data_IF_960754102801
#
_entry.id   IF_960754102801
#
_cell.length_a   1.000
_cell.length_b   1.000
_cell.length_c   1.000
_cell.angle_alpha   90.00
_cell.angle_beta   90.00
_cell.angle_gamma   90.00
#
_symmetry.space_group_name_H-M   'P 1'
#
loop_
_entity.id
_entity.type
_entity.pdbx_description
1 polymer ?
#
# COMPACT_ATOMS: atom_id res chain seq x y z
N UNK A 1 -26.73 -5.23 -19.84
CA UNK A 1 -26.25 -5.03 -18.15
C UNK A 1 -24.46 -4.72 -18.45
N UNK A 2 -24.44 -3.35 -18.50
CA UNK A 2 -23.22 -2.98 -18.63
C UNK A 2 -21.67 -3.97 -17.44
N UNK A 3 -21.12 -4.20 -17.88
CA UNK A 3 -19.79 -4.80 -17.18
C UNK A 3 -18.96 -4.23 -16.73
N UNK A 4 -19.27 -3.76 -15.43
CA UNK A 4 -18.04 -2.73 -14.69
C UNK A 4 -16.70 -3.46 -14.51
N UNK A 5 -15.91 -2.59 -15.06
CA UNK A 5 -14.57 -3.27 -14.78
C UNK A 5 -14.26 -3.80 -13.37
N UNK A 6 -13.70 -4.92 -13.34
CA UNK A 6 -13.28 -5.40 -11.95
C UNK A 6 -12.11 -5.82 -12.10
N UNK A 7 -10.81 -5.27 -10.92
CA UNK A 7 -9.28 -5.67 -10.87
C UNK A 7 -9.71 -6.50 -9.65
N UNK A 8 -8.77 -7.86 -9.47
CA UNK A 8 -8.23 -8.56 -8.27
C UNK A 8 -7.22 -8.57 -8.20
N UNK A 9 -6.51 -7.47 -6.75
CA UNK A 9 -5.05 -7.99 -6.13
C UNK A 9 -5.09 -8.56 -5.43
N UNK A 10 -4.11 -9.71 -5.38
CA UNK A 10 -3.82 -10.88 -4.42
C UNK A 10 -2.78 -10.79 -3.80
N UNK A 11 -2.57 -10.21 -2.27
CA UNK A 11 -1.63 -9.59 -1.47
C UNK A 11 -2.07 -8.32 -1.23
N UNK A 12 -2.34 -8.37 0.25
CA UNK A 12 -2.01 -6.70 0.73
C UNK A 12 -1.26 -6.36 1.51
N UNK A 13 0.19 -6.60 0.98
CA UNK A 13 1.57 -6.05 1.16
C UNK A 13 1.71 -4.34 0.47
N UNK A 14 2.81 -3.67 0.83
CA UNK A 14 3.39 -2.52 0.35
C UNK A 14 2.75 -2.91 -1.40
N UNK A 15 3.47 -3.58 -1.81
CA UNK A 15 3.04 -3.29 -3.58
C UNK A 15 1.81 -3.84 -4.01
N UNK A 16 1.14 -4.70 -3.24
CA UNK A 16 -0.68 -4.97 -3.52
C UNK A 16 -1.09 -3.92 -2.99
N UNK A 17 -0.99 -2.93 -2.69
CA UNK A 17 -1.94 -1.73 -1.82
C UNK A 17 -1.69 -0.62 -2.94
N UNK A 18 -0.26 -0.80 -3.30
CA UNK A 18 0.10 0.37 -4.03
C UNK A 18 -0.23 -0.09 -5.26
N UNK A 19 -0.47 -1.18 -5.96
CA UNK A 19 -1.03 -1.52 -7.34
C UNK A 19 -2.62 -1.10 -7.18
N UNK A 20 -3.06 -1.55 -6.03
CA UNK A 20 -4.51 -1.45 -6.42
C UNK A 20 -4.61 0.02 -6.13
N UNK A 21 -4.26 1.37 -5.73
CA UNK A 21 -3.92 2.32 -5.56
C UNK A 21 -4.00 2.91 -7.25
N UNK A 22 -3.65 2.55 -7.86
CA UNK A 22 -3.09 2.68 -9.44
C UNK A 22 -4.03 2.04 -10.31
N UNK A 23 -4.84 0.86 -10.17
CA UNK A 23 -5.52 0.37 -10.66
C UNK A 23 -6.73 0.69 -10.76
N UNK A 24 -7.27 1.59 -9.21
CA UNK A 24 -8.61 2.24 -9.03
C UNK A 24 -8.28 3.73 -9.72
N UNK A 25 -7.64 4.19 -10.87
CA UNK A 25 -7.75 5.07 -11.76
C UNK A 25 -7.87 4.43 -13.08
N UNK A 26 -8.45 3.00 -12.95
CA UNK A 26 -8.63 2.29 -14.37
C UNK A 26 -9.58 1.34 -14.99
N UNK A 27 -9.75 1.18 -13.49
CA UNK A 27 -11.24 -0.27 -13.13
C UNK A 27 -12.10 0.72 -11.96
N UNK A 28 -13.66 0.12 -12.25
CA UNK A 28 -14.63 0.77 -11.39
C UNK A 28 -14.38 -0.02 -10.03
N UNK A 29 -13.91 -1.38 -9.68
CA UNK A 29 -13.91 -1.65 -9.13
C UNK A 29 -12.55 -2.97 -8.55
N UNK A 30 -11.98 -2.51 -7.20
CA UNK A 30 -10.48 -2.87 -6.91
C UNK A 30 -10.82 -4.02 -5.74
N UNK A 31 -10.75 -5.15 -5.95
CA UNK A 31 -10.79 -5.88 -4.42
C UNK A 31 -9.31 -6.78 -4.48
N UNK A 32 -8.73 -6.07 -2.69
CA UNK A 32 -7.88 -6.35 -2.31
C UNK A 32 -8.03 -8.06 -1.51
N UNK A 33 -8.00 -9.15 -2.23
CA UNK A 33 -7.59 -10.30 -1.34
C UNK A 33 -6.40 -10.93 -0.25
N UNK A 34 -6.37 -10.26 0.98
CA UNK A 34 -5.43 -10.37 2.27
C UNK A 34 -5.47 -11.60 2.83
N UNK A 35 -4.39 -12.85 3.18
CA UNK A 35 -4.96 -13.41 4.55
C UNK A 35 -4.89 -13.06 5.40
N UNK A 36 -3.71 -12.14 5.81
CA UNK A 36 -3.69 -11.82 7.14
C UNK A 36 -5.05 -10.74 7.51
N UNK A 37 -4.98 -10.62 9.03
CA UNK A 37 -6.12 -9.77 9.49
C UNK A 37 -4.76 -8.18 9.81
N UNK A 38 -5.65 -7.62 8.93
CA UNK A 38 -4.73 -5.74 9.52
C UNK A 38 -5.12 -5.50 10.88
N UNK A 39 -4.11 -4.68 11.69
CA UNK A 39 -3.70 -4.41 12.64
C UNK A 39 -4.66 -2.61 12.67
N UNK A 40 -4.93 -2.23 13.99
CA UNK A 40 -5.35 -1.31 13.63
C UNK A 40 -4.32 -0.02 13.82
N UNK A 41 -3.20 -0.27 13.98
CA UNK A 41 -1.79 0.46 13.91
C UNK A 41 -0.96 -0.22 13.15
N UNK A 42 -0.44 0.35 12.54
CA UNK A 42 1.05 0.46 11.60
C UNK A 42 2.00 -1.15 12.42
N UNK A 43 1.45 -2.35 12.30
CA UNK A 43 2.04 -3.49 13.58
C UNK A 43 2.80 -4.31 12.46
N UNK A 44 3.52 -4.81 12.46
CA UNK A 44 4.59 -6.04 11.87
C UNK A 44 3.28 -7.01 12.12
N UNK A 45 3.31 -8.11 10.53
CA UNK A 45 1.88 -9.12 10.73
C UNK A 45 2.69 -10.33 9.85
N UNK A 46 1.95 -11.48 10.65
CA UNK A 46 2.82 -12.82 9.97
C UNK A 46 2.69 -12.54 8.47
N UNK A 47 2.56 -12.89 7.47
CA UNK A 47 2.52 -12.67 6.39
C UNK A 47 3.38 -11.51 5.65
N UNK A 48 3.88 -10.92 6.41
CA UNK A 48 4.84 -9.72 5.87
C UNK A 48 6.40 -9.84 7.18
N UNK A 49 7.01 -10.89 7.56
CA UNK A 49 7.75 -11.25 8.24
C UNK A 49 8.95 -10.12 8.02
N UNK A 50 9.43 -9.38 6.71
CA UNK A 50 10.62 -8.46 6.48
C UNK A 50 9.88 -7.04 6.72
N UNK A 51 8.64 -6.59 7.31
CA UNK A 51 8.16 -5.84 7.84
C UNK A 51 9.17 -5.16 9.09
N UNK A 52 9.95 -6.29 10.25
CA UNK A 52 10.46 -5.63 10.87
C UNK A 52 11.89 -5.05 10.66
N UNK A 53 12.27 -4.96 9.62
CA UNK A 53 13.40 -4.30 9.24
C UNK A 53 13.66 -3.51 8.58
N UNK A 54 14.44 -2.19 9.03
CA UNK A 54 14.04 -0.93 8.12
C UNK A 54 14.26 -1.30 6.29
N UNK A 55 13.83 -0.45 5.54
CA UNK A 55 13.59 -0.50 4.27
C UNK A 55 13.79 1.35 3.80
N UNK A 56 14.83 1.40 3.16
CA UNK A 56 15.00 2.41 2.93
C UNK A 56 14.13 2.67 1.37
N UNK A 57 13.47 4.11 1.57
CA UNK A 57 12.59 4.80 -0.01
C UNK A 57 13.81 5.39 -0.62
N UNK A 58 14.09 5.13 -1.29
CA UNK A 58 15.21 6.08 -2.58
C UNK A 58 14.42 7.33 -2.88
N UNK A 59 14.82 8.49 -3.04
CA UNK A 59 14.37 9.89 -3.30
C UNK A 59 13.03 9.58 -4.53
N UNK A 60 13.13 8.85 -5.38
CA UNK A 60 12.79 8.98 -6.81
C UNK A 60 11.37 8.01 -5.95
N UNK A 61 11.60 7.40 -5.77
CA UNK A 61 9.82 6.29 -4.63
C UNK A 61 9.34 7.58 -3.69
N UNK A 62 10.12 7.84 -3.16
CA UNK A 62 9.30 8.83 -2.62
C UNK A 62 8.77 10.10 -3.37
N UNK A 63 9.01 10.83 -3.83
CA UNK A 63 8.46 11.44 -5.02
C UNK A 63 6.99 10.53 -5.42
N UNK A 64 7.15 9.24 -5.78
CA UNK A 64 6.11 8.28 -6.57
C UNK A 64 4.71 8.67 -5.61
N UNK A 65 4.78 7.98 -4.25
CA UNK A 65 4.17 7.83 -3.35
C UNK A 65 3.23 8.95 -2.89
N UNK A 66 4.26 10.27 -2.90
CA UNK A 66 3.58 11.59 -2.32
C UNK A 66 2.63 12.13 -3.60
N UNK A 67 3.05 11.65 -5.14
CA UNK A 67 1.85 11.77 -6.29
C UNK A 67 0.59 11.09 -6.06
N UNK A 68 0.82 9.67 -6.07
CA UNK A 68 0.04 8.17 -5.13
C UNK A 68 -0.72 8.81 -4.03
N UNK A 69 -0.45 9.20 -3.26
CA UNK A 69 -1.00 9.26 -1.49
C UNK A 69 -0.47 10.97 -1.10
N UNK A 70 -1.32 11.90 -1.17
CA UNK A 70 -0.54 13.18 -1.01
C UNK A 70 -0.36 13.20 0.72
N UNK A 71 0.05 13.48 1.25
CA UNK A 71 0.29 14.11 2.76
C UNK A 71 1.53 12.79 3.33
N UNK A 72 1.66 11.49 2.63
CA UNK A 72 2.49 10.41 3.04
C UNK A 72 3.99 11.00 3.55
N UNK A 73 4.62 11.62 2.81
CA UNK A 73 5.84 12.22 3.48
C UNK A 73 5.73 12.68 4.89
N UNK A 74 4.24 13.62 5.06
CA UNK A 74 4.49 14.20 6.45
C UNK A 74 4.16 12.53 7.29
N UNK A 75 4.09 11.22 7.23
CA UNK A 75 3.67 10.30 7.81
C UNK A 75 5.16 9.66 8.11
N UNK A 76 5.58 9.60 7.28
CA UNK A 76 7.05 9.01 7.60
C UNK A 76 8.17 9.60 8.57
N UNK A 77 7.92 11.30 8.33
CA UNK A 77 8.23 12.10 9.43
C UNK A 77 8.86 11.68 10.69
N UNK A 78 7.30 11.10 11.31
CA UNK A 78 6.79 10.58 12.18
C UNK A 78 7.17 9.27 13.00
N UNK A 79 7.61 8.44 12.27
CA UNK A 79 8.27 7.27 12.69
C UNK A 79 9.89 7.17 12.68
N UNK A 80 10.85 8.06 11.98
CA UNK A 80 12.14 8.47 11.93
C UNK A 80 12.70 9.18 13.15
N UNK A 81 11.27 9.51 14.47
CA UNK A 81 11.63 9.90 15.75
C UNK A 81 12.63 8.99 16.61
N UNK A 82 13.92 8.51 15.98
CA UNK A 82 14.92 7.75 16.64
C UNK A 82 15.59 8.82 17.88
#
# INVERSE_FOLDING_TARGET
MQHKSHALVIGGSLTGLLMARILANHFDLVTIVERDVYPDQPMPRKGVPHSRFPHTLMLRGQQIFEQLFPGLRGCFKRQLRL
#
